data_IF_089000940196
#
_entry.id   IF_089000940196
#
_cell.length_a   1.000
_cell.length_b   1.000
_cell.length_c   1.000
_cell.angle_alpha   90.00
_cell.angle_beta   90.00
_cell.angle_gamma   90.00
#
_symmetry.space_group_name_H-M   'P 1'
#
loop_
_entity.id
_entity.type
_entity.pdbx_description
1 polymer ?
#
# COMPACT_ATOMS: atom_id res chain seq x y z
N UNK A 1 -6.07 1.53 20.63
CA UNK A 1 -6.07 0.43 19.38
C UNK A 1 -7.19 -1.04 19.16
N UNK A 2 -7.77 -0.94 18.27
CA UNK A 2 -8.68 -2.62 17.83
C UNK A 2 -7.22 -3.36 16.50
N UNK A 3 -7.10 -4.11 16.91
CA UNK A 3 -6.24 -5.14 15.90
C UNK A 3 -7.71 -5.70 15.14
N UNK A 4 -7.35 -5.91 14.25
CA UNK A 4 -8.48 -6.80 13.08
C UNK A 4 -8.81 -8.26 13.50
N UNK A 5 -9.85 -8.20 13.28
CA UNK A 5 -10.81 -9.89 13.78
C UNK A 5 -10.90 -10.53 12.36
N UNK A 6 -9.86 -11.30 12.25
CA UNK A 6 -9.83 -12.42 10.85
C UNK A 6 -10.09 -14.39 11.26
N UNK A 7 -9.83 -14.64 10.12
CA UNK A 7 -9.87 -16.11 10.60
C UNK A 7 -8.94 -16.41 8.98
N UNK A 8 -8.14 -17.39 9.16
CA UNK A 8 -7.02 -18.29 8.51
C UNK A 8 -8.12 -19.16 7.53
N UNK A 9 -8.32 -19.24 5.97
CA UNK A 9 -8.59 -20.39 5.23
C UNK A 9 -7.75 -20.55 3.61
N UNK A 10 -7.39 -21.63 4.34
CA UNK A 10 -6.40 -22.25 3.44
C UNK A 10 -5.10 -21.14 3.07
N UNK A 11 -4.47 -20.59 4.35
CA UNK A 11 -3.39 -19.65 4.24
C UNK A 11 -4.49 -18.55 3.66
N UNK A 12 -5.12 -17.58 3.31
CA UNK A 12 -5.86 -16.97 3.08
C UNK A 12 -6.26 -16.22 4.54
N UNK A 13 -6.08 -14.78 4.44
CA UNK A 13 -6.52 -14.20 5.93
C UNK A 13 -7.97 -13.48 5.41
N UNK A 14 -8.79 -13.75 6.11
CA UNK A 14 -10.09 -13.05 5.84
C UNK A 14 -10.84 -12.49 7.00
N UNK A 15 -10.88 -11.01 6.03
CA UNK A 15 -11.80 -10.26 7.51
C UNK A 15 -12.53 -10.50 7.86
N UNK A 16 -13.05 -10.80 8.88
CA UNK A 16 -14.91 -10.61 9.49
C UNK A 16 -15.69 -9.79 9.73
N UNK A 17 -14.89 -8.32 10.05
CA UNK A 17 -15.23 -7.11 10.25
C UNK A 17 -15.98 -6.52 8.08
N UNK A 18 -14.56 -6.70 7.81
CA UNK A 18 -16.02 -6.47 6.50
C UNK A 18 -15.87 -7.30 5.30
N UNK A 19 -16.11 -8.80 5.94
CA UNK A 19 -16.73 -10.27 5.42
C UNK A 19 -15.54 -9.97 3.86
N UNK A 20 -14.59 -9.86 3.59
CA UNK A 20 -13.12 -10.25 2.70
C UNK A 20 -12.18 -10.50 2.75
N UNK A 21 -11.51 -11.00 1.51
CA UNK A 21 -10.31 -11.15 1.98
C UNK A 21 -9.27 -10.00 1.90
N UNK A 22 -8.08 -10.22 2.25
CA UNK A 22 -6.48 -9.00 2.13
C UNK A 22 -6.18 -9.98 0.90
N UNK A 23 -5.95 -10.92 0.77
CA UNK A 23 -5.25 -11.45 -0.16
C UNK A 23 -5.83 -12.74 -0.88
N UNK A 24 -5.65 -13.25 -2.32
CA UNK A 24 -5.58 -14.38 -2.59
C UNK A 24 -4.47 -14.99 -2.55
N UNK A 25 -4.11 -16.38 -2.10
CA UNK A 25 -2.68 -16.85 -1.88
C UNK A 25 -2.17 -17.62 -3.20
N UNK A 26 -2.72 -17.81 -4.23
CA UNK A 26 -2.75 -18.07 -5.35
C UNK A 26 -1.91 -17.52 -6.31
N UNK A 27 -2.36 -15.69 -6.22
CA UNK A 27 -1.55 -14.86 -6.58
C UNK A 27 -2.12 -13.66 -6.46
N UNK A 28 -1.69 -13.70 -5.18
CA UNK A 28 -1.75 -12.42 -4.50
C UNK A 28 -0.29 -11.11 -4.79
N UNK A 29 0.43 -11.82 -5.24
CA UNK A 29 1.75 -11.58 -5.38
C UNK A 29 1.71 -10.74 -6.92
N UNK A 30 1.35 -11.66 -7.56
CA UNK A 30 1.36 -11.33 -8.94
C UNK A 30 -0.19 -9.73 -9.61
N UNK A 31 -0.97 -10.02 -8.48
CA UNK A 31 -1.85 -9.05 -8.48
C UNK A 31 -1.42 -7.56 -8.09
N UNK A 32 -0.28 -7.82 -6.87
CA UNK A 32 0.28 -6.72 -6.24
C UNK A 32 1.65 -5.90 -7.10
N UNK A 33 2.06 -6.88 -7.95
CA UNK A 33 2.94 -6.43 -8.86
C UNK A 33 2.29 -5.72 -10.54
N UNK A 34 0.89 -6.78 -11.31
CA UNK A 34 0.18 -5.84 -11.81
C UNK A 34 -0.09 -4.72 -11.39
N UNK A 35 -0.95 -4.68 -10.64
CA UNK A 35 -2.11 -3.63 -9.75
C UNK A 35 -1.04 -2.33 -9.65
N UNK A 36 -0.19 -2.58 -8.67
CA UNK A 36 0.87 -1.57 -7.82
C UNK A 36 2.12 -1.21 -8.84
N UNK A 37 2.90 -1.90 -9.23
CA UNK A 37 4.13 -2.00 -9.29
C UNK A 37 4.28 -1.44 -10.71
N UNK A 38 3.63 -2.67 -11.66
CA UNK A 38 3.87 -2.07 -13.04
C UNK A 38 3.11 -0.73 -13.93
N UNK A 39 1.61 -0.70 -13.07
CA UNK A 39 0.57 0.59 -13.35
C UNK A 39 1.09 2.07 -12.84
N UNK A 40 2.13 2.01 -11.02
CA UNK A 40 2.53 3.22 -11.63
C UNK A 40 4.44 3.37 -11.71
N UNK A 41 4.33 2.19 -12.56
CA UNK A 41 5.92 2.02 -13.73
C UNK A 41 7.19 2.22 -12.48
N UNK A 42 7.32 1.66 -11.32
CA UNK A 42 7.92 1.90 -9.49
C UNK A 42 8.97 1.10 -10.43
N UNK A 43 9.46 -0.03 -11.03
CA UNK A 43 10.47 -0.43 -11.22
C UNK A 43 11.78 0.39 -12.13
N UNK A 44 11.19 1.59 -13.23
CA UNK A 44 11.73 2.41 -13.77
C UNK A 44 11.97 3.68 -13.07
N UNK A 45 10.87 4.01 -12.13
CA UNK A 45 10.89 5.10 -11.83
C UNK A 45 12.22 5.21 -10.47
N UNK A 46 12.24 4.20 -9.91
CA UNK A 46 13.28 3.35 -9.17
C UNK A 46 14.41 3.88 -9.50
N UNK A 47 14.44 3.19 -10.48
CA UNK A 47 16.05 3.19 -11.29
C UNK A 47 16.43 4.54 -11.88
N UNK A 48 15.55 5.08 -11.75
CA UNK A 48 16.02 6.60 -12.10
C UNK A 48 15.87 7.56 -10.80
N UNK A 49 15.40 7.36 -9.96
CA UNK A 49 15.96 8.13 -8.76
C UNK A 49 17.15 8.29 -8.51
N UNK A 50 18.01 10.04 -8.84
CA UNK A 50 19.35 10.53 -8.65
C UNK A 50 19.06 10.93 -6.71
N UNK A 51 19.82 10.10 -6.39
CA UNK A 51 20.20 10.25 -5.02
C UNK A 51 19.05 10.97 -3.78
N UNK A 52 17.75 10.85 -4.39
CA UNK A 52 16.96 11.27 -3.63
C UNK A 52 16.10 10.83 -2.93
N UNK A 53 14.96 11.06 -2.09
CA UNK A 53 13.84 10.62 -1.14
C UNK A 53 12.96 10.23 -2.25
N UNK A 54 12.28 9.08 -2.45
CA UNK A 54 11.40 8.55 -3.17
C UNK A 54 9.69 8.42 -1.86
N UNK A 55 8.70 9.11 -2.26
CA UNK A 55 7.77 8.74 -1.65
C UNK A 55 6.23 7.74 -1.78
N UNK A 56 6.30 6.55 -1.49
CA UNK A 56 5.08 5.87 -1.39
C UNK A 56 3.71 6.41 -0.05
N UNK A 57 2.52 6.61 -0.54
CA UNK A 57 1.60 6.59 -0.06
C UNK A 57 0.52 5.44 -0.31
N UNK A 58 0.15 4.44 1.11
CA UNK A 58 -0.49 3.65 0.87
C UNK A 58 -1.89 3.68 1.55
N UNK A 59 -2.97 3.16 1.26
CA UNK A 59 -4.37 3.51 1.51
C UNK A 59 -4.51 1.90 2.17
N UNK A 60 -4.59 1.30 3.68
CA UNK A 60 -4.81 -0.41 4.30
C UNK A 60 -3.49 -0.76 3.59
N UNK A 61 -2.85 -0.92 5.13
CA UNK A 61 -1.66 -2.15 5.08
C UNK A 61 -2.00 -2.89 5.22
N UNK A 62 -2.71 -3.75 5.66
CA UNK A 62 -3.57 -5.04 5.78
C UNK A 62 -2.30 -6.38 6.58
N UNK A 63 -1.87 -6.61 5.40
CA UNK A 63 -0.73 -8.03 5.93
C UNK A 63 0.75 -7.32 5.19
N UNK A 64 0.52 -6.47 5.07
CA UNK A 64 2.67 -5.50 4.46
C UNK A 64 2.58 -6.00 3.18
N UNK A 65 1.73 -6.88 2.72
CA UNK A 65 2.12 -7.64 1.35
C UNK A 65 2.70 -6.31 0.02
N UNK A 66 1.82 -5.55 -0.06
CA UNK A 66 2.10 -4.23 -1.10
C UNK A 66 3.75 -3.67 -0.69
N UNK A 67 3.40 -2.87 0.75
CA UNK A 67 4.96 -2.82 1.00
C UNK A 67 5.92 -3.78 1.27
N UNK A 68 6.13 -5.19 1.05
CA UNK A 68 7.22 -5.95 0.91
C UNK A 68 7.43 -6.37 0.10
N UNK A 69 6.90 -6.19 -1.45
CA UNK A 69 7.16 -6.43 -2.75
C UNK A 69 7.39 -4.69 -3.17
N UNK A 70 6.84 -3.96 -2.70
CA UNK A 70 7.71 -2.52 -2.91
C UNK A 70 9.02 -2.18 -2.37
N UNK A 71 9.36 -3.10 -1.78
CA UNK A 71 10.80 -3.01 -0.62
C UNK A 71 11.58 -3.87 -1.67
N UNK A 72 11.20 -5.27 -1.94
CA UNK A 72 12.13 -5.74 -2.60
C UNK A 72 12.33 -4.99 -3.73
N UNK A 73 11.56 -4.86 -4.52
CA UNK A 73 11.78 -3.89 -5.86
C UNK A 73 12.65 -2.79 -5.79
N UNK A 74 12.25 -2.17 -4.93
CA UNK A 74 13.18 -0.92 -4.28
C UNK A 74 14.57 -1.28 -4.11
N UNK A 75 14.82 -2.18 -3.09
CA UNK A 75 16.13 -2.59 -3.01
C UNK A 75 17.19 -3.43 -4.41
N UNK A 76 16.07 -3.74 -4.90
CA UNK A 76 16.47 -4.59 -6.20
C UNK A 76 17.31 -3.41 -6.97
N UNK A 77 16.21 -2.27 -7.32
CA UNK A 77 16.43 -1.53 -8.83
C UNK A 77 16.81 0.21 -8.15
N UNK A 78 16.73 0.73 -7.17
CA UNK A 78 16.91 1.78 -6.90
C UNK A 78 18.61 2.08 -5.78
N UNK A 79 19.14 3.27 -6.45
CA UNK A 79 20.63 3.41 -6.24
C UNK A 79 20.61 3.55 -4.60
N UNK A 80 21.90 2.86 -4.58
CA UNK A 80 22.21 2.12 -2.78
C UNK A 80 21.79 3.31 -2.34
N UNK A 81 22.60 5.03 -2.69
CA UNK A 81 22.41 5.86 -1.45
C UNK A 81 21.24 6.62 -1.49
N UNK A 82 20.13 6.10 -3.06
CA UNK A 82 18.45 6.44 -2.42
C UNK A 82 18.09 6.17 -1.10
N UNK A 83 17.02 7.07 -0.73
CA UNK A 83 16.08 6.20 0.33
C UNK A 83 14.32 6.25 -0.54
N UNK A 84 13.79 5.24 0.27
CA UNK A 84 12.21 4.95 0.28
C UNK A 84 11.78 6.09 1.61
N UNK A 85 10.62 6.35 1.33
CA UNK A 85 10.00 6.55 2.58
C UNK A 85 8.44 5.87 2.24
N UNK A 86 7.85 5.20 2.94
CA UNK A 86 6.83 4.30 2.62
C UNK A 86 5.88 4.85 3.36
N UNK A 87 4.70 5.21 3.79
CA UNK A 87 3.56 5.96 4.48
C UNK A 87 2.47 4.86 4.14
N UNK A 88 1.97 4.09 5.23
CA UNK A 88 0.26 3.41 4.77
C UNK A 88 -0.19 4.10 6.03
N UNK A 89 -1.88 3.81 5.72
CA UNK A 89 -2.40 4.14 6.97
C UNK A 89 -3.61 2.84 7.20
N UNK A 90 -3.41 2.51 8.48
CA UNK A 90 -4.07 1.01 8.76
C UNK A 90 -5.03 1.29 9.96
N UNK A 91 -6.57 1.36 10.26
CA UNK A 91 -7.29 1.52 10.64
C UNK A 91 -7.63 0.20 12.04
N UNK A 92 -7.39 -1.09 11.25
CA UNK A 92 -7.27 -2.80 11.96
C UNK A 92 -6.23 -3.19 11.58
N UNK A 93 -5.14 -2.92 12.05
CA UNK A 93 -3.89 -3.81 12.45
C UNK A 93 -3.81 -5.25 12.66
N UNK A 94 -3.17 -6.55 12.23
CA UNK A 94 -2.89 -7.35 12.44
C UNK A 94 -2.31 -7.40 13.88
N UNK A 95 -3.06 -8.49 14.81
CA UNK A 95 -1.83 -8.78 15.90
C UNK A 95 -0.50 -9.54 15.69
N UNK A 96 0.48 -9.02 15.95
CA UNK A 96 1.73 -9.78 15.87
C UNK A 96 1.70 -11.12 15.26
N UNK A 97 1.07 -11.92 15.68
CA UNK A 97 1.11 -13.25 15.03
C UNK A 97 -0.06 -13.91 13.72
N UNK A 98 -0.68 -12.81 13.49
CA UNK A 98 -1.17 -12.72 12.05
C UNK A 98 -0.05 -12.24 11.68
N UNK A 99 0.27 -11.12 11.87
CA UNK A 99 1.24 -10.37 10.47
C UNK A 99 2.47 -11.23 10.80
N UNK A 100 2.99 -12.11 11.84
CA UNK A 100 4.36 -12.48 11.39
C UNK A 100 3.69 -13.98 10.36
N UNK A 101 2.65 -14.76 10.66
CA UNK A 101 1.65 -15.81 9.96
C UNK A 101 1.64 -15.08 8.01
N UNK A 102 1.06 -14.18 8.32
CA UNK A 102 1.04 -13.01 6.84
C UNK A 102 1.97 -13.11 6.05
N UNK A 103 3.37 -12.63 6.55
CA UNK A 103 4.63 -11.84 5.93
C UNK A 103 5.12 -13.09 5.52
N UNK A 104 5.22 -14.11 6.16
CA UNK A 104 5.74 -15.65 5.67
C UNK A 104 4.83 -16.39 4.81
N UNK A 105 4.07 -16.09 4.38
CA UNK A 105 3.08 -16.91 3.49
C UNK A 105 3.74 -16.88 2.15
N UNK A 106 4.63 -16.32 2.13
CA UNK A 106 5.13 -15.97 0.83
C UNK A 106 7.02 -15.74 0.52
N UNK A 107 7.60 -16.61 1.08
CA UNK A 107 9.20 -16.71 1.83
C UNK A 107 10.05 -17.14 0.56
N UNK A 108 9.94 -17.31 -0.47
CA UNK A 108 10.59 -17.55 -1.93
C UNK A 108 10.57 -17.05 -3.04
N UNK A 109 10.04 -15.46 -2.75
CA UNK A 109 9.63 -15.08 -3.71
C UNK A 109 10.66 -14.03 -4.81
N UNK A 110 11.52 -13.68 -3.48
CA UNK A 110 12.37 -12.53 -3.82
C UNK A 110 13.72 -12.72 -2.78
N UNK A 111 14.81 -12.56 -3.21
CA UNK A 111 15.63 -12.76 -2.39
C UNK A 111 16.39 -12.17 -0.74
N UNK A 112 15.58 -11.41 -1.43
CA UNK A 112 16.10 -9.92 0.05
C UNK A 112 15.04 -9.61 1.12
N UNK A 113 13.49 -10.22 0.43
CA UNK A 113 12.17 -10.76 0.97
C UNK A 113 12.27 -11.20 2.77
N UNK A 114 13.23 -12.05 2.74
CA UNK A 114 13.53 -12.67 4.21
C UNK A 114 14.13 -11.81 5.06
N UNK A 115 15.35 -11.05 4.56
CA UNK A 115 15.89 -10.12 5.86
C UNK A 115 14.58 -9.01 6.12
N UNK A 116 13.88 -8.21 5.18
CA UNK A 116 12.83 -7.36 5.35
C UNK A 116 11.72 -8.00 6.15
N UNK A 117 11.53 -9.11 5.91
CA UNK A 117 10.26 -9.45 6.67
C UNK A 117 10.95 -9.99 7.85
N UNK A 118 11.99 -10.54 8.57
CA UNK A 118 12.76 -10.50 9.56
C UNK A 118 12.72 -9.54 10.36
N UNK A 119 13.50 -8.26 9.94
CA UNK A 119 13.33 -6.45 10.23
C UNK A 119 12.10 -6.51 10.81
N UNK A 120 10.86 -6.18 10.07
CA UNK A 120 9.85 -5.49 10.27
C UNK A 120 9.06 -6.18 11.08
N UNK A 121 8.79 -7.73 10.98
CA UNK A 121 8.37 -8.72 12.42
C UNK A 121 8.54 -7.83 13.53
N UNK A 122 10.14 -8.19 14.17
CA UNK A 122 10.59 -7.78 15.45
C UNK A 122 10.12 -6.23 15.60
N UNK A 123 10.50 -5.28 14.69
CA UNK A 123 9.76 -3.75 15.30
C UNK A 123 8.51 -3.94 15.48
N UNK A 124 7.66 -4.42 14.29
CA UNK A 124 5.88 -4.76 14.20
C UNK A 124 5.00 -5.43 16.03
N UNK A 125 5.67 -6.11 16.59
CA UNK A 125 5.86 -6.70 17.83
C UNK A 125 5.31 -5.97 18.85
N UNK A 126 5.96 -4.30 18.32
CA UNK A 126 5.43 -3.06 19.40
C UNK A 126 4.75 -2.39 19.06
N UNK A 127 4.01 -2.63 18.11
CA UNK A 127 3.07 -1.81 17.27
C UNK A 127 2.08 -0.76 18.17
N UNK A 128 1.67 0.27 18.34
CA UNK A 128 1.42 1.63 18.96
C UNK A 128 0.12 2.05 18.05
N UNK A 129 -0.74 2.35 19.05
CA UNK A 129 -1.91 3.64 18.42
C UNK A 129 -0.93 4.73 17.52
N UNK A 130 -1.51 5.63 16.47
CA UNK A 130 -0.81 6.31 16.07
C UNK A 130 0.24 6.26 14.87
N UNK A 131 1.36 6.85 14.93
CA UNK A 131 2.71 6.43 14.49
C UNK A 131 3.36 5.83 14.48
N UNK A 132 3.91 4.95 13.49
CA UNK A 132 5.08 3.88 13.97
C UNK A 132 5.82 3.77 12.88
N UNK A 133 7.21 4.36 13.07
CA UNK A 133 8.50 4.59 12.24
C UNK A 133 8.89 3.11 12.59
N UNK A 134 9.39 2.57 10.89
CA UNK A 134 10.54 1.15 10.83
C UNK A 134 11.76 1.56 10.14
N UNK A 135 12.71 1.49 10.34
CA UNK A 135 13.99 1.40 9.91
C UNK A 135 14.67 0.32 9.41
N UNK A 136 13.90 0.33 7.88
CA UNK A 136 14.92 -1.17 7.15
C UNK A 136 15.55 -1.01 6.27
N UNK A 137 16.05 -2.50 6.01
CA UNK A 137 17.58 -2.73 5.36
C UNK A 137 18.48 -1.55 5.64
N UNK A 138 19.19 -1.18 6.57
CA UNK A 138 20.19 -0.31 6.80
C UNK A 138 19.82 1.02 6.37
N UNK A 139 18.73 1.39 6.80
CA UNK A 139 18.41 2.65 6.68
C UNK A 139 17.63 3.03 5.52
N UNK A 140 17.61 2.47 4.45
CA UNK A 140 17.14 2.65 2.84
C UNK A 140 15.82 3.04 2.70
N UNK A 141 15.22 2.17 4.02
CA UNK A 141 13.35 2.00 3.71
C UNK A 141 12.96 2.36 4.91
N UNK A 142 12.56 3.74 4.96
CA UNK A 142 11.61 4.33 6.15
C UNK A 142 9.82 3.45 5.98
N UNK A 143 9.38 2.42 6.78
CA UNK A 143 8.01 2.89 7.17
C UNK A 143 7.70 3.59 8.04
N UNK A 144 6.27 4.41 7.62
CA UNK A 144 5.38 5.17 8.70
C UNK A 144 4.43 4.80 8.54
N UNK A 145 4.14 3.91 9.81
CA UNK A 145 2.82 3.01 9.43
C UNK A 145 1.71 3.92 10.94
N UNK A 146 0.87 4.41 10.12
CA UNK A 146 -0.09 5.56 11.07
C UNK A 146 -1.32 4.36 11.04
N UNK A 147 -1.34 3.92 12.52
CA UNK A 147 -2.02 2.92 13.12
C UNK A 147 -3.76 4.03 13.46
N UNK A 148 -4.80 4.09 12.75
CA UNK A 148 -6.00 4.66 13.21
C UNK A 148 -7.08 5.24 11.63
N UNK A 149 -8.42 5.58 11.75
CA UNK A 149 -9.13 5.77 10.47
C UNK A 149 -8.02 6.99 9.64
N UNK A 150 -8.54 6.23 8.33
CA UNK A 150 -7.46 7.25 7.58
C UNK A 150 -8.46 8.83 7.26
N UNK A 151 -9.44 9.37 7.55
CA UNK A 151 -9.80 10.54 7.79
C UNK A 151 -9.16 11.54 9.09
N UNK A 152 -8.95 10.98 9.83
CA UNK A 152 -8.17 10.86 10.76
C UNK A 152 -6.46 11.07 10.95
N UNK A 153 -6.02 10.16 10.20
CA UNK A 153 -4.61 10.32 9.76
C UNK A 153 -3.88 11.11 9.06
N UNK A 154 -4.31 10.65 7.76
CA UNK A 154 -4.28 11.50 6.47
C UNK A 154 -3.74 13.09 6.67
N UNK A 155 -4.51 14.09 6.94
CA UNK A 155 -4.35 15.01 7.97
C UNK A 155 -2.79 15.62 8.70
N UNK A 156 -2.64 14.90 9.03
CA UNK A 156 -1.19 14.47 9.93
C UNK A 156 -0.04 14.49 9.17
N UNK A 157 -0.09 14.11 8.42
CA UNK A 157 0.72 13.77 6.98
C UNK A 157 0.56 15.27 6.25
N UNK A 158 2.79 15.35 5.56
CA UNK A 158 3.03 16.48 5.45
C UNK A 158 3.63 16.40 4.17
N UNK A 159 4.50 15.23 4.48
CA UNK A 159 5.32 14.06 2.97
C UNK A 159 4.03 14.47 1.44
N UNK A 160 4.65 14.94 0.34
CA UNK A 160 3.83 14.87 -0.57
C UNK A 160 4.37 13.32 -1.51
N UNK A 161 3.25 12.77 -1.76
CA UNK A 161 3.57 11.06 -2.74
C UNK A 161 4.33 11.47 -4.09
N UNK A 162 5.07 10.61 -4.08
CA UNK A 162 5.56 10.52 -5.50
C UNK A 162 4.77 9.00 -6.65
N UNK A 163 4.07 8.04 -5.79
CA UNK A 163 2.90 7.76 -6.11
C UNK A 163 2.20 7.14 -4.41
N UNK A 164 0.29 6.62 -4.90
CA UNK A 164 -0.17 6.34 -4.67
C UNK A 164 -0.39 4.46 -4.73
N UNK A 165 -0.19 4.21 -3.45
CA UNK A 165 -1.42 3.16 -3.76
C UNK A 165 -2.66 2.80 -2.74
N UNK A 166 -3.28 2.76 -3.84
CA UNK A 166 -4.91 3.10 -3.01
C UNK A 166 -5.47 1.79 -3.16
N UNK A 167 -5.85 1.22 -1.62
CA UNK A 167 -5.89 -0.23 -1.40
C UNK A 167 -6.59 -0.43 -0.68
N UNK A 168 -6.69 -1.34 0.02
CA UNK A 168 -8.06 -1.81 0.99
C UNK A 168 -9.58 -2.65 0.52
N UNK A 169 -10.45 -2.51 1.53
CA UNK A 169 -11.07 -3.61 1.41
C UNK A 169 -12.42 -2.74 0.39
N UNK A 170 -12.89 -3.63 -0.55
CA UNK A 170 -13.73 -2.83 -1.66
C UNK A 170 -14.75 -1.81 -0.91
N UNK A 171 -14.84 -0.63 -2.21
CA UNK A 171 -15.74 0.27 -1.99
C UNK A 171 -16.92 0.06 -1.46
N UNK A 172 -18.11 -0.89 -1.83
CA UNK A 172 -18.72 -1.65 -1.43
C UNK A 172 -19.05 -2.15 0.05
N UNK A 173 -17.86 -2.13 0.44
CA UNK A 173 -17.59 -3.02 2.03
C UNK A 173 -17.15 -1.79 2.95
N UNK A 174 -15.97 -1.07 2.25
CA UNK A 174 -15.47 -0.16 2.79
C UNK A 174 -15.94 1.41 2.69
N UNK A 175 -16.68 2.11 2.65
CA UNK A 175 -17.08 3.21 1.76
C UNK A 175 -16.74 4.37 2.38
N UNK A 176 -15.47 4.22 3.96
CA UNK A 176 -15.80 5.83 4.12
C UNK A 176 -14.20 5.96 3.49
N UNK A 177 -13.42 4.87 3.55
CA UNK A 177 -12.09 4.94 2.85
C UNK A 177 -12.07 5.32 1.44
N UNK A 178 -12.85 5.69 0.76
CA UNK A 178 -13.22 6.13 -0.69
C UNK A 178 -14.47 6.71 -0.91
N UNK A 179 -14.48 7.97 -0.06
CA UNK A 179 -15.22 9.03 0.39
C UNK A 179 -14.32 10.47 -0.41
N UNK A 180 -15.19 10.93 -0.39
CA UNK A 180 -14.89 12.87 -1.22
C UNK A 180 -13.95 13.29 -0.35
N UNK A 181 -14.17 13.13 1.19
CA UNK A 181 -13.06 13.77 1.66
C UNK A 181 -11.55 13.20 1.83
N UNK A 182 -11.44 11.77 1.74
CA UNK A 182 -10.23 11.11 1.45
C UNK A 182 -9.51 11.64 0.24
N UNK A 183 -10.47 11.55 -0.58
CA UNK A 183 -9.36 12.05 -2.61
C UNK A 183 -9.03 13.22 -2.07
N UNK A 184 -9.53 13.96 -1.23
CA UNK A 184 -9.24 15.85 -1.32
C UNK A 184 -8.23 14.99 -0.62
N UNK A 185 -8.03 14.87 0.45
CA UNK A 185 -6.54 14.64 1.13
C UNK A 185 -5.55 13.72 0.46
N UNK A 186 -5.97 13.10 -0.48
CA UNK A 186 -5.04 12.33 -1.92
C UNK A 186 -4.50 13.50 -2.24
N UNK A 187 -5.43 14.29 -2.88
CA UNK A 187 -4.84 15.62 -3.99
C UNK A 187 -3.88 16.49 -2.76
N UNK A 188 -3.88 17.04 -1.76
CA UNK A 188 -3.31 17.84 -1.37
C UNK A 188 -1.85 17.12 -0.79
N UNK A 189 -1.67 15.44 -0.57
CA UNK A 189 -0.60 14.68 -0.95
C UNK A 189 0.02 14.61 -1.63
N UNK A 190 -0.76 15.22 -3.19
CA UNK A 190 -0.45 14.93 -4.13
C UNK A 190 0.81 16.07 -4.78
N UNK A 191 1.88 16.04 -5.64
CA UNK A 191 2.35 17.10 -6.57
C UNK A 191 2.33 16.70 -8.05
N UNK A 192 2.77 17.34 -9.22
CA UNK A 192 2.44 17.01 -10.52
C UNK A 192 3.19 16.03 -10.65
N UNK A 193 2.27 15.19 -11.33
CA UNK A 193 3.28 14.12 -11.68
C UNK A 193 3.39 12.41 -10.87
N UNK A 194 2.34 13.03 -9.63
CA UNK A 194 2.23 12.12 -8.62
C UNK A 194 1.61 10.71 -9.85
N UNK A 195 1.53 9.77 -9.37
CA UNK A 195 0.74 8.26 -10.19
C UNK A 195 0.07 7.43 -8.79
N UNK A 196 -0.82 7.12 -9.63
CA UNK A 196 -2.05 6.16 -8.19
C UNK A 196 -2.06 5.25 -9.06
N UNK A 197 -2.04 4.04 -8.53
CA UNK A 197 -2.52 2.54 -9.06
C UNK A 197 -4.18 1.69 -7.91
N UNK A 198 -4.92 1.10 -8.36
CA UNK A 198 -5.91 0.39 -7.42
C UNK A 198 -6.56 -0.43 -7.85
N UNK A 199 -6.97 -1.60 -7.21
CA UNK A 199 -7.29 -2.97 -8.20
C UNK A 199 -9.05 -2.64 -8.42
N UNK A 200 -9.56 -1.27 -7.72
CA UNK A 200 -11.19 -1.28 -8.49
C UNK A 200 -11.30 0.11 -9.11
N UNK A 201 -12.33 -0.68 -9.92
CA UNK A 201 -12.97 0.22 -10.98
C UNK A 201 -14.23 0.96 -11.10
N UNK A 202 -14.48 0.69 -9.78
CA UNK A 202 -15.43 1.26 -9.09
C UNK A 202 -15.91 3.24 -9.74
N UNK A 203 -17.31 3.27 -10.69
CA UNK A 203 -17.38 4.77 -11.21
C UNK A 203 -17.18 5.57 -10.23
N UNK A 204 -17.42 5.56 -8.37
CA UNK A 204 -17.88 6.65 -7.43
C UNK A 204 -16.53 6.93 -7.33
N UNK A 205 -15.30 5.86 -6.78
CA UNK A 205 -13.86 5.98 -6.86
C UNK A 205 -13.05 7.22 -7.90
N UNK A 206 -13.27 6.68 -9.40
CA UNK A 206 -13.19 7.18 -10.56
C UNK A 206 -13.10 8.67 -10.65
N UNK A 207 -14.66 8.96 -10.54
CA UNK A 207 -14.87 10.29 -10.61
C UNK A 207 -14.45 11.16 -9.40
N UNK A 208 -14.74 10.50 -8.32
CA UNK A 208 -13.77 11.37 -6.88
C UNK A 208 -12.41 11.73 -7.73
N UNK A 209 -11.45 10.70 -7.92
CA UNK A 209 -10.16 11.02 -8.17
C UNK A 209 -10.06 11.94 -8.98
N UNK A 210 -10.69 12.01 -10.34
CA UNK A 210 -10.93 13.13 -11.71
C UNK A 210 -11.48 14.31 -11.20
N UNK A 211 -12.55 14.74 -9.88
CA UNK A 211 -12.98 15.45 -9.51
C UNK A 211 -11.63 16.13 -8.52
N UNK A 212 -10.76 15.74 -8.23
CA UNK A 212 -9.40 16.06 -7.32
C UNK A 212 -8.63 16.42 -8.22
N UNK A 213 -8.28 15.95 -9.44
CA UNK A 213 -6.97 16.56 -10.38
C UNK A 213 -6.37 16.01 -10.67
N UNK A 214 -6.84 14.13 -10.54
CA UNK A 214 -5.93 13.06 -10.98
C UNK A 214 -6.75 13.17 -12.82
N UNK A 215 -6.06 12.42 -13.20
CA UNK A 215 -6.34 11.82 -15.16
C UNK A 215 -6.49 10.52 -14.70
N UNK A 216 -7.49 10.07 -14.51
CA UNK A 216 -8.11 8.57 -14.53
C UNK A 216 -7.91 7.68 -15.56
N UNK A 217 -7.28 6.81 -15.86
CA UNK A 217 -7.64 5.57 -17.08
C UNK A 217 -7.87 4.11 -16.29
N UNK A 218 -8.60 3.76 -17.52
CA UNK A 218 -9.13 2.10 -16.98
C UNK A 218 -7.91 1.20 -18.04
N UNK A 219 -7.78 0.23 -17.34
CA UNK A 219 -6.82 -1.36 -16.83
C UNK A 219 -7.92 -2.44 -17.34
N UNK A 220 -7.31 -3.42 -18.05
CA UNK A 220 -7.75 -4.46 -17.65
C UNK A 220 -7.62 -5.22 -16.27
N UNK A 221 -8.37 -5.56 -15.32
CA UNK A 221 -8.23 -5.87 -13.98
C UNK A 221 -7.62 -7.59 -14.07
N UNK A 222 -6.85 -7.55 -12.74
CA UNK A 222 -5.90 -8.69 -13.09
C UNK A 222 -6.69 -10.46 -12.20
N UNK A 223 -6.55 -10.87 -12.89
CA UNK A 223 -7.43 -12.25 -12.93
C UNK A 223 -8.69 -12.33 -13.41
N UNK A 224 -10.00 -12.51 -12.79
CA UNK A 224 -11.15 -12.52 -12.31
C UNK A 224 -11.78 -11.22 -12.27
N UNK A 225 -10.81 -9.96 -12.21
CA UNK A 225 -11.57 -8.92 -11.83
C UNK A 225 -11.27 -8.20 -13.53
N UNK A 226 -12.61 -7.44 -14.08
CA UNK A 226 -12.61 -7.15 -15.49
C UNK A 226 -12.12 -5.68 -15.66
N UNK A 227 -11.98 -4.53 -14.77
CA UNK A 227 -10.94 -3.78 -15.01
C UNK A 227 -10.60 -2.93 -13.33
N UNK A 228 -9.61 -2.35 -13.71
CA UNK A 228 -8.74 -1.75 -12.54
C UNK A 228 -8.70 -0.03 -12.98
N UNK A 229 -8.24 0.64 -12.10
CA UNK A 229 -7.87 2.34 -12.48
C UNK A 229 -6.06 2.52 -12.21
N UNK A 230 -5.62 3.36 -13.10
CA UNK A 230 -4.29 4.09 -12.30
C UNK A 230 -4.72 5.69 -13.20
N UNK A 231 -3.65 6.37 -12.72
CA UNK A 231 -3.54 7.73 -13.03
C UNK A 231 -2.09 8.64 -12.73
N UNK A 232 -2.80 9.83 -13.19
CA UNK A 232 -1.53 10.72 -12.35
C UNK A 232 -1.97 11.91 -12.37
N UNK A 233 -1.51 12.74 -11.41
CA UNK A 233 -2.44 14.01 -10.42
C UNK A 233 -1.48 15.27 -11.95
N UNK A 234 -2.42 16.37 -12.20
CA UNK A 234 -2.04 16.83 -13.48
C UNK A 234 -2.33 18.61 -12.62
N UNK A 235 -3.06 18.68 -11.41
CA UNK A 235 -3.45 19.95 -11.03
C UNK A 235 -1.64 20.39 -10.34
#
# INVERSE_FOLDING_TARGET
MQFASLKWISNQPYSLDFNDVYFNSDNGLEETEYVFIEHNQLKQRFASVDNALFTIIETGFGTGLNFLVVAAHWLAFAPLNAKLHYISIEKHPLNSADFFYAVHVWPHVWPNLPSISKELTAQYENLKADLNTFNLAGSRIQLDLHVGDVLEQLPSIKQCADAWLLDGFAPAKNADMWSSEVFTQIARLSKTETTFATFTSAGRVRRGLQAVGFKVNKHAGFGKKREMLSGIFTA
#
